data_IF_150994261778
#
_entry.id   IF_150994261778
#
_cell.length_a   1.000
_cell.length_b   1.000
_cell.length_c   1.000
_cell.angle_alpha   90.00
_cell.angle_beta   90.00
_cell.angle_gamma   90.00
#
_symmetry.space_group_name_H-M   'P 1'
#
loop_
_entity.id
_entity.type
_entity.pdbx_description
1 polymer ?
#
# COMPACT_ATOMS: atom_id res chain seq x y z
N UNK A 1 -11.66 -22.41 23.50
CA UNK A 1 -11.99 -21.59 22.42
C UNK A 1 -11.26 -20.19 22.49
N UNK A 2 -10.26 -19.43 21.71
CA UNK A 2 -9.72 -18.41 22.04
C UNK A 2 -10.91 -17.01 20.75
N UNK A 3 -11.51 -16.44 21.83
CA UNK A 3 -11.71 -15.43 21.48
C UNK A 3 -10.79 -14.55 20.69
N UNK A 4 -10.28 -14.98 19.59
CA UNK A 4 -9.52 -13.78 19.31
C UNK A 4 -10.05 -12.29 18.67
N UNK A 5 -9.76 -11.59 19.03
CA UNK A 5 -10.36 -9.84 18.57
C UNK A 5 -10.30 -10.35 17.29
N UNK A 6 -11.29 -10.09 16.54
CA UNK A 6 -11.87 -10.44 15.14
C UNK A 6 -11.08 -9.97 14.38
N UNK A 7 -9.89 -10.21 13.44
CA UNK A 7 -9.02 -9.64 12.70
C UNK A 7 -9.85 -9.09 11.71
N UNK A 8 -9.51 -7.90 12.20
CA UNK A 8 -10.33 -6.82 11.25
C UNK A 8 -9.86 -6.69 9.61
N UNK A 9 -11.03 -6.82 9.25
CA UNK A 9 -10.51 -7.51 7.38
C UNK A 9 -10.13 -6.20 7.24
N UNK A 10 -9.01 -6.09 6.14
CA UNK A 10 -8.12 -4.91 5.66
C UNK A 10 -8.51 -5.12 4.25
N UNK A 11 -9.08 -6.60 3.68
CA UNK A 11 -9.15 -6.95 2.58
C UNK A 11 -9.97 -8.08 2.41
N UNK A 12 -11.27 -6.97 1.64
CA UNK A 12 -12.14 -7.63 0.88
C UNK A 12 -11.98 -9.04 -0.25
N UNK A 13 -11.04 -8.86 -0.46
CA UNK A 13 -10.41 -9.90 -1.65
C UNK A 13 -10.00 -11.45 -0.79
N UNK A 14 -10.54 -12.33 -1.08
CA UNK A 14 -10.16 -13.60 -0.30
C UNK A 14 -8.91 -14.25 -0.65
N UNK A 15 -8.15 -13.80 -1.82
CA UNK A 15 -6.73 -14.22 -2.08
C UNK A 15 -6.16 -13.49 -1.10
N UNK A 16 -6.52 -12.30 -0.55
CA UNK A 16 -5.75 -11.42 0.50
C UNK A 16 -5.99 -11.87 2.15
N UNK A 17 -7.19 -12.57 1.93
CA UNK A 17 -7.56 -13.48 3.29
C UNK A 17 -6.27 -13.98 4.56
N UNK A 18 -6.64 -14.49 5.45
CA UNK A 18 -5.67 -15.03 6.53
C UNK A 18 -6.32 -16.14 5.39
N UNK A 19 -4.97 -17.42 5.93
CA UNK A 19 -5.15 -18.82 5.09
C UNK A 19 -6.55 -19.43 5.61
N UNK A 20 -7.17 -20.37 5.65
CA UNK A 20 -8.26 -20.97 5.99
C UNK A 20 -9.26 -20.06 6.16
N UNK A 21 -9.67 -18.52 6.10
CA UNK A 21 -10.76 -18.04 6.40
C UNK A 21 -12.27 -18.98 5.86
N UNK A 22 -12.25 -19.37 5.13
CA UNK A 22 -13.36 -20.23 4.42
C UNK A 22 -13.67 -21.24 5.50
N UNK A 23 -13.04 -21.34 6.89
CA UNK A 23 -13.88 -21.86 8.10
C UNK A 23 -13.54 -21.09 9.33
N UNK A 24 -13.83 -19.84 8.80
CA UNK A 24 -13.88 -18.75 9.99
C UNK A 24 -15.42 -18.51 9.96
N UNK A 25 -16.19 -18.06 11.14
CA UNK A 25 -17.51 -17.40 11.02
C UNK A 25 -16.73 -15.79 11.00
N UNK A 26 -17.66 -15.35 10.16
CA UNK A 26 -17.38 -13.89 9.76
C UNK A 26 -18.16 -13.37 10.66
N UNK A 27 -17.97 -11.86 11.69
CA UNK A 27 -18.89 -11.40 12.42
C UNK A 27 -19.12 -9.86 11.76
N UNK A 28 -17.91 -9.49 11.48
CA UNK A 28 -17.53 -8.21 11.38
C UNK A 28 -17.08 -7.53 10.24
N UNK A 29 -17.42 -7.07 9.24
CA UNK A 29 -16.19 -6.17 8.43
C UNK A 29 -15.63 -4.94 7.95
N UNK A 30 -14.70 -4.55 8.58
CA UNK A 30 -14.69 -2.89 8.75
C UNK A 30 -13.49 -2.46 7.65
N UNK A 31 -13.57 -2.12 6.46
CA UNK A 31 -12.43 -2.17 5.72
C UNK A 31 -12.69 -0.64 5.22
N UNK A 32 -11.51 -0.01 4.40
CA UNK A 32 -11.37 0.98 3.38
C UNK A 32 -11.28 1.02 2.45
N UNK A 33 -11.18 -0.42 1.73
CA UNK A 33 -11.30 -0.43 0.49
C UNK A 33 -12.07 -0.93 -0.44
N UNK A 34 -11.66 -1.10 -1.73
CA UNK A 34 -12.91 -1.24 -2.47
C UNK A 34 -13.27 -2.39 -2.22
N UNK A 35 -14.73 -2.49 -2.45
CA UNK A 35 -15.52 -3.75 -2.39
C UNK A 35 -15.05 -5.02 -3.08
N UNK A 36 -14.58 -5.89 -2.64
CA UNK A 36 -14.30 -7.00 -3.48
C UNK A 36 -15.04 -8.23 -3.68
N UNK A 37 -14.93 -9.95 -3.80
CA UNK A 37 -15.26 -10.99 -3.92
C UNK A 37 -15.59 -11.73 -2.31
N UNK A 38 -15.41 -11.03 -1.51
CA UNK A 38 -15.69 -11.39 -0.15
C UNK A 38 -17.65 -11.91 -0.46
N UNK A 39 -17.56 -13.42 0.21
CA UNK A 39 -19.02 -13.43 0.25
C UNK A 39 -19.25 -14.10 1.37
N UNK A 40 -20.33 -14.26 2.35
CA UNK A 40 -20.25 -14.55 3.53
C UNK A 40 -21.78 -15.36 3.33
N UNK A 41 -21.74 -16.24 4.51
CA UNK A 41 -22.83 -17.81 4.67
C UNK A 41 -24.05 -16.99 5.13
N UNK A 42 -24.03 -15.87 6.05
CA UNK A 42 -24.99 -15.18 6.93
C UNK A 42 -24.70 -13.35 6.97
N UNK A 43 -25.90 -13.27 7.40
CA UNK A 43 -25.76 -11.30 7.54
C UNK A 43 -24.56 -11.19 8.34
N UNK A 44 -24.02 -9.90 7.66
CA UNK A 44 -22.63 -9.44 8.75
C UNK A 44 -22.64 -8.30 9.21
N UNK A 45 -22.06 -7.31 9.89
CA UNK A 45 -22.05 -6.04 10.16
C UNK A 45 -21.21 -5.70 9.35
N UNK A 46 -21.30 -4.55 8.58
CA UNK A 46 -20.42 -4.49 7.63
C UNK A 46 -20.49 -2.75 7.05
N UNK A 47 -18.83 -1.99 7.34
CA UNK A 47 -18.71 -0.99 7.55
C UNK A 47 -17.43 -0.77 6.66
N UNK A 48 -17.62 -0.20 5.34
CA UNK A 48 -16.52 0.78 4.58
C UNK A 48 -16.78 2.09 4.37
N UNK A 49 -15.48 2.89 4.90
CA UNK A 49 -15.70 4.20 4.45
C UNK A 49 -14.41 4.43 3.32
N UNK A 50 -14.23 5.46 2.84
CA UNK A 50 -13.66 5.92 1.58
C UNK A 50 -12.46 6.94 2.12
N UNK A 51 -11.45 6.46 3.47
CA UNK A 51 -10.79 7.00 4.49
C UNK A 51 -9.07 6.48 4.13
N UNK A 52 -8.37 7.02 4.57
CA UNK A 52 -7.18 6.56 4.35
C UNK A 52 -6.73 5.60 4.81
N UNK A 53 -6.82 5.24 6.28
CA UNK A 53 -6.82 4.09 7.23
C UNK A 53 -8.08 3.55 7.94
N UNK A 54 -8.11 2.27 7.93
CA UNK A 54 -9.27 1.57 8.62
C UNK A 54 -9.68 2.08 10.28
N UNK A 55 -8.48 2.42 10.65
CA UNK A 55 -7.91 3.02 11.90
C UNK A 55 -8.99 4.34 12.32
N UNK A 56 -9.41 4.70 11.34
CA UNK A 56 -9.97 5.88 11.31
C UNK A 56 -11.34 6.00 11.38
N UNK A 57 -11.80 4.81 10.91
CA UNK A 57 -13.29 4.38 10.88
C UNK A 57 -13.22 3.78 12.34
N UNK A 58 -12.17 2.94 13.06
CA UNK A 58 -12.30 2.38 14.17
C UNK A 58 -12.19 3.75 15.61
N UNK A 59 -11.42 5.06 15.05
CA UNK A 59 -11.66 5.78 15.96
C UNK A 59 -12.99 6.15 15.53
N UNK A 60 -13.26 6.45 14.96
CA UNK A 60 -14.97 6.78 14.23
C UNK A 60 -16.20 6.03 15.48
N UNK A 61 -16.06 4.65 15.35
CA UNK A 61 -16.51 4.23 16.16
C UNK A 61 -16.75 4.29 17.72
N UNK A 62 -15.18 4.22 18.18
CA UNK A 62 -14.80 4.40 19.47
C UNK A 62 -15.67 5.80 19.77
N UNK A 63 -15.68 6.71 19.03
CA UNK A 63 -16.73 8.11 19.34
C UNK A 63 -18.01 8.03 19.37
N UNK A 64 -18.98 7.15 18.39
CA UNK A 64 -20.21 6.53 18.14
C UNK A 64 -20.23 6.10 19.42
N UNK A 65 -20.11 5.16 20.20
CA UNK A 65 -19.97 4.35 21.07
C UNK A 65 -19.99 5.43 22.53
N UNK A 66 -19.45 6.42 22.28
CA UNK A 66 -18.50 7.07 23.87
C UNK A 66 -17.91 6.04 24.60
N UNK A 67 -17.11 5.34 23.89
CA UNK A 67 -16.36 4.29 24.83
C UNK A 67 -14.71 5.40 24.85
N UNK A 68 -13.96 5.40 25.80
CA UNK A 68 -12.64 5.99 26.46
C UNK A 68 -11.98 4.99 25.37
N UNK A 69 -10.52 5.69 24.25
CA UNK A 69 -9.73 5.10 24.22
C UNK A 69 -8.33 4.55 24.94
N UNK A 70 -8.14 4.02 25.69
CA UNK A 70 -7.02 3.70 26.03
C UNK A 70 -5.57 4.56 25.73
N UNK A 71 -4.60 5.09 26.16
CA UNK A 71 -3.67 6.04 25.74
C UNK A 71 -2.85 4.70 24.60
N UNK A 72 -2.51 3.56 24.83
CA UNK A 72 -1.69 2.13 24.02
C UNK A 72 -2.14 2.17 22.72
N UNK A 73 -3.80 2.61 22.89
CA UNK A 73 -4.67 1.69 21.82
C UNK A 73 -4.86 2.81 21.02
N UNK A 74 -5.22 4.27 21.32
CA UNK A 74 -4.78 5.42 20.88
C UNK A 74 -2.95 5.41 19.72
N UNK A 75 -2.51 5.48 20.46
CA UNK A 75 -0.92 5.15 20.17
C UNK A 75 -0.79 4.54 18.62
N UNK A 76 -1.56 3.23 18.97
CA UNK A 76 -1.15 2.12 18.14
C UNK A 76 -2.68 2.35 16.51
N UNK A 77 -3.64 3.28 16.94
CA UNK A 77 -4.73 3.71 15.86
C UNK A 77 -3.49 4.60 15.35
N UNK A 78 -3.31 5.97 16.15
CA UNK A 78 -1.87 6.50 15.53
C UNK A 78 -1.36 6.51 14.31
N UNK A 79 -0.57 5.00 14.60
CA UNK A 79 0.75 4.57 14.00
C UNK A 79 0.01 3.95 12.71
N UNK A 80 -1.05 3.26 12.40
CA UNK A 80 -1.90 2.71 11.67
C UNK A 80 -2.06 4.04 10.66
N UNK A 81 -2.49 4.91 11.13
CA UNK A 81 -2.95 6.13 10.20
C UNK A 81 -1.97 7.07 9.74
N UNK A 82 -0.82 7.03 10.77
CA UNK A 82 0.33 7.77 10.24
C UNK A 82 1.32 6.68 8.51
N UNK A 83 0.76 5.77 9.21
CA UNK A 83 1.94 4.63 8.14
C UNK A 83 0.90 5.09 6.84
N UNK A 84 -0.34 4.19 7.09
CA UNK A 84 -1.07 4.23 5.98
C UNK A 84 -1.23 5.62 4.54
N UNK A 85 -1.69 6.50 5.54
CA UNK A 85 -1.26 7.93 4.88
C UNK A 85 -0.13 8.60 4.65
N UNK A 86 1.38 7.92 4.44
CA UNK A 86 2.71 8.36 4.73
C UNK A 86 2.90 9.74 5.19
N UNK A 87 2.23 9.63 6.26
CA UNK A 87 2.25 10.97 7.42
C UNK A 87 1.34 11.85 6.53
N UNK A 88 0.36 11.78 6.31
CA UNK A 88 -0.56 12.68 5.27
C UNK A 88 -0.13 13.15 4.26
N UNK A 89 0.95 12.86 3.43
CA UNK A 89 1.11 12.68 2.30
C UNK A 89 0.35 11.84 1.05
N UNK A 90 0.29 10.64 1.10
CA UNK A 90 -0.62 10.03 0.31
C UNK A 90 -1.76 10.56 -0.24
N UNK A 91 -2.11 10.41 -1.31
CA UNK A 91 -3.27 10.88 -1.93
C UNK A 91 -4.66 10.03 -1.49
N UNK A 92 -4.58 8.82 -0.54
CA UNK A 92 -5.50 8.45 -0.20
C UNK A 92 -6.05 8.80 1.11
N UNK A 93 -4.74 10.12 1.97
CA UNK A 93 -5.10 10.61 3.59
C UNK A 93 -6.49 11.49 2.76
N UNK A 94 -7.29 11.53 3.86
CA UNK A 94 -8.81 13.07 4.69
C UNK A 94 -8.83 13.27 5.00
N UNK A 95 -9.20 14.70 5.36
CA UNK A 95 -9.19 15.53 6.67
C UNK A 95 -9.83 14.45 7.67
N UNK A 96 -10.60 13.49 7.57
CA UNK A 96 -11.20 12.87 8.58
C UNK A 96 -9.49 12.14 9.38
N UNK A 97 -9.10 11.28 8.21
CA UNK A 97 -7.54 10.76 9.25
C UNK A 97 -6.73 12.02 9.58
N UNK A 98 -6.73 12.81 9.31
CA UNK A 98 -6.08 13.81 9.90
C UNK A 98 -6.25 14.85 11.27
N UNK A 99 -7.71 15.03 11.57
CA UNK A 99 -8.60 14.74 12.84
C UNK A 99 -8.52 13.70 13.76
N UNK A 100 -8.53 12.67 13.07
CA UNK A 100 -8.60 10.98 13.92
C UNK A 100 -7.25 10.98 14.85
N UNK A 101 -5.75 10.93 13.62
CA UNK A 101 -4.24 11.66 14.12
C UNK A 101 -3.80 12.61 15.29
N UNK A 102 -4.95 13.32 14.94
CA UNK A 102 -4.46 14.92 15.89
C UNK A 102 -5.29 13.97 17.58
N UNK A 103 -6.28 13.96 17.22
CA UNK A 103 -7.10 13.59 18.49
C UNK A 103 -6.77 12.33 19.27
N UNK A 104 -6.24 10.67 18.14
CA UNK A 104 -5.51 10.01 19.14
C UNK A 104 -4.13 10.33 19.34
N UNK A 105 -3.41 11.49 18.80
CA UNK A 105 -1.93 11.41 19.46
C UNK A 105 -2.09 12.63 20.95
N UNK A 106 -2.89 13.39 20.88
CA UNK A 106 -2.83 13.83 21.90
C UNK A 106 -3.46 13.04 23.39
N UNK A 107 -4.07 12.16 22.97
CA UNK A 107 -4.75 11.19 24.47
C UNK A 107 -3.42 10.17 24.12
N UNK A 108 -2.41 9.45 23.43
CA UNK A 108 -1.74 8.78 23.26
C UNK A 108 -0.28 9.48 24.30
N UNK A 109 -0.43 11.26 24.16
CA UNK A 109 0.72 11.78 24.34
C UNK A 109 1.75 11.97 23.43
N UNK A 110 1.56 11.56 22.34
CA UNK A 110 2.65 11.88 21.14
C UNK A 110 2.52 13.14 20.17
N UNK A 111 3.54 13.61 19.85
CA UNK A 111 3.70 14.61 18.14
C UNK A 111 3.97 13.25 17.19
N UNK A 112 2.43 13.31 16.24
CA UNK A 112 2.49 13.15 15.07
C UNK A 112 3.81 12.89 13.74
N UNK A 113 4.81 13.87 13.84
CA UNK A 113 5.47 14.33 13.12
C UNK A 113 7.06 13.65 13.50
N UNK A 114 7.35 13.94 14.95
CA UNK A 114 8.22 13.54 14.81
C UNK A 114 8.07 11.59 15.28
N UNK A 115 7.13 10.92 15.75
CA UNK A 115 6.64 9.90 16.01
C UNK A 115 7.14 9.28 15.07
N UNK A 116 5.60 9.59 14.07
CA UNK A 116 5.68 9.28 12.48
C UNK A 116 7.44 9.19 11.94
N UNK A 117 8.12 9.95 11.82
CA UNK A 117 9.54 10.11 11.42
C UNK A 117 10.19 9.09 12.28
N UNK A 118 10.13 8.98 13.55
CA UNK A 118 10.90 7.70 14.13
C UNK A 118 10.56 6.55 13.62
N UNK A 119 8.87 6.16 13.68
CA UNK A 119 8.29 4.91 12.94
C UNK A 119 8.81 4.26 11.63
N UNK A 120 9.14 5.08 10.54
CA UNK A 120 9.60 5.04 9.40
C UNK A 120 10.68 5.15 9.13
N UNK A 121 11.84 5.28 10.45
CA UNK A 121 13.26 5.41 10.66
C UNK A 121 13.66 3.86 10.79
N UNK A 122 12.61 3.53 12.42
CA UNK A 122 13.00 2.22 12.39
C UNK A 122 11.93 0.95 11.30
N UNK A 123 11.16 1.10 10.76
CA UNK A 123 10.96 0.41 9.85
C UNK A 123 11.37 0.46 8.45
N UNK A 124 12.08 1.23 8.23
CA UNK A 124 13.38 1.44 6.97
C UNK A 124 14.69 0.57 7.59
N UNK A 125 14.91 -0.38 8.18
CA UNK A 125 16.10 -0.94 8.76
C UNK A 125 16.37 -2.16 8.17
N UNK A 126 16.22 -1.71 6.35
CA UNK A 126 16.60 -2.59 5.31
C UNK A 126 17.52 -3.38 5.02
N UNK A 127 19.18 -2.99 5.88
CA UNK A 127 20.25 -3.23 5.63
C UNK A 127 20.43 -4.79 5.93
N UNK A 128 19.55 -5.38 6.80
CA UNK A 128 20.00 -7.05 7.14
C UNK A 128 19.15 -7.46 6.38
N UNK A 129 17.90 -7.10 5.15
CA UNK A 129 17.29 -8.24 4.69
C UNK A 129 17.71 -8.26 3.74
N UNK A 130 17.19 -9.51 2.90
CA UNK A 130 18.18 -9.61 1.33
C UNK A 130 17.32 -9.43 0.67
N UNK A 131 17.63 -9.41 -1.08
CA UNK A 131 16.60 -8.58 -1.36
C UNK A 131 15.36 -9.53 -1.84
N UNK A 132 15.18 -10.53 -1.54
CA UNK A 132 13.96 -11.23 -1.61
C UNK A 132 12.84 -10.90 -0.82
N UNK A 133 13.34 -11.40 0.56
CA UNK A 133 12.44 -10.45 1.88
C UNK A 133 12.13 -8.67 1.59
N UNK A 134 13.08 -8.32 1.21
CA UNK A 134 12.38 -6.62 0.66
C UNK A 134 11.65 -6.54 -0.59
N UNK A 135 11.80 -7.10 -1.37
CA UNK A 135 11.11 -6.93 -2.52
C UNK A 135 9.46 -7.52 -2.44
N UNK A 136 9.48 -8.78 -1.45
CA UNK A 136 7.67 -9.58 -1.21
C UNK A 136 7.47 -8.69 0.20
N UNK A 137 7.90 -7.85 1.03
CA UNK A 137 7.30 -7.07 1.86
C UNK A 137 6.10 -6.28 1.47
N UNK A 138 6.38 -5.82 0.29
CA UNK A 138 4.87 -5.25 -0.38
C UNK A 138 4.55 -5.56 -1.85
N UNK A 139 4.58 -6.49 -2.07
CA UNK A 139 4.28 -7.16 -3.49
C UNK A 139 3.23 -7.64 -4.11
N UNK A 140 2.51 -7.01 -5.59
CA UNK A 140 1.29 -7.56 -5.86
C UNK A 140 1.36 -7.73 -7.26
N UNK A 141 0.80 -8.68 -7.61
CA UNK A 141 0.47 -9.18 -8.81
C UNK A 141 -0.81 -8.57 -9.41
N UNK A 142 -0.77 -8.56 -10.52
CA UNK A 142 -1.92 -7.70 -11.10
C UNK A 142 -2.31 -8.33 -12.28
N UNK A 143 -3.73 -8.23 -13.11
CA UNK A 143 -3.85 -8.99 -14.06
C UNK A 143 -4.69 -8.18 -14.65
N UNK A 144 -4.64 -7.67 -15.75
CA UNK A 144 -5.55 -6.92 -16.91
C UNK A 144 -5.73 -7.05 -18.29
N UNK A 145 -6.57 -7.75 -18.27
CA UNK A 145 -6.94 -8.30 -19.95
C UNK A 145 -5.53 -9.61 -19.94
N UNK A 146 -4.91 -9.20 -20.94
CA UNK A 146 -3.88 -10.33 -21.35
C UNK A 146 -2.39 -9.77 -20.86
N UNK A 147 -2.68 -9.07 -20.11
CA UNK A 147 -1.61 -8.39 -19.43
C UNK A 147 -1.49 -8.61 -17.91
N UNK A 148 -0.21 -9.10 -17.49
CA UNK A 148 0.16 -9.80 -16.50
C UNK A 148 1.07 -8.73 -16.15
N UNK A 149 1.53 -8.27 -14.35
CA UNK A 149 2.81 -7.96 -14.16
C UNK A 149 2.63 -7.60 -12.75
N UNK A 150 4.35 -7.65 -12.45
CA UNK A 150 4.22 -7.83 -10.42
C UNK A 150 4.50 -5.95 -10.55
N UNK A 151 3.84 -5.85 -9.18
CA UNK A 151 4.95 -3.99 -8.24
C UNK A 151 4.91 -4.32 -7.16
N UNK A 152 6.31 -4.34 -7.06
CA UNK A 152 6.96 -4.23 -5.05
C UNK A 152 6.55 -2.31 -5.12
N UNK A 153 6.71 -2.24 -3.72
CA UNK A 153 6.89 -0.98 -3.28
C UNK A 153 7.69 -0.95 -1.89
N UNK A 154 8.75 -0.10 -1.85
CA UNK A 154 9.35 0.45 -0.51
C UNK A 154 9.25 1.71 -0.16
N UNK A 155 8.68 2.01 1.03
CA UNK A 155 8.74 3.73 1.41
C UNK A 155 9.83 3.97 2.66
N UNK A 156 10.87 5.15 1.97
CA UNK A 156 11.49 5.72 2.65
C UNK A 156 12.03 7.05 2.94
N UNK A 157 12.38 7.37 4.22
CA UNK A 157 12.77 8.92 4.60
C UNK A 157 14.25 9.44 3.51
N UNK A 158 14.69 8.45 3.33
CA UNK A 158 16.47 8.67 2.97
C UNK A 158 16.74 8.27 1.63
N UNK A 159 17.14 9.45 0.79
CA UNK A 159 17.23 9.16 -0.91
C UNK A 159 18.70 8.47 -0.89
N UNK A 160 19.57 8.41 0.25
CA UNK A 160 21.01 7.30 -0.13
C UNK A 160 20.13 5.89 0.08
N UNK A 161 19.54 5.59 1.20
CA UNK A 161 18.78 4.19 1.65
C UNK A 161 18.21 3.45 0.34
N UNK A 162 17.37 4.80 -0.89
CA UNK A 162 16.68 4.81 -1.96
C UNK A 162 17.87 4.18 -2.48
N UNK A 163 19.07 4.49 -3.42
CA UNK A 163 20.26 4.33 -3.82
C UNK A 163 21.24 3.03 -3.74
N UNK A 164 21.09 2.69 -2.68
CA UNK A 164 21.32 1.50 -1.96
C UNK A 164 20.56 0.67 -2.60
N UNK A 165 18.97 0.49 -2.29
CA UNK A 165 18.02 -0.71 -2.73
C UNK A 165 18.05 -0.87 -3.86
N UNK A 166 18.41 0.15 -4.79
CA UNK A 166 18.11 0.09 -6.36
C UNK A 166 19.16 -0.83 -6.77
N UNK A 167 20.33 -0.75 -6.18
CA UNK A 167 21.33 -1.55 -6.86
C UNK A 167 20.96 -2.92 -6.46
N UNK A 168 20.90 -3.25 -5.09
CA UNK A 168 20.35 -4.55 -4.45
C UNK A 168 19.16 -5.26 -5.43
N UNK A 169 17.98 -4.48 -5.22
CA UNK A 169 16.92 -5.27 -6.07
C UNK A 169 16.85 -5.64 -7.68
N UNK A 170 17.76 -3.96 -8.42
CA UNK A 170 18.16 -4.75 -9.88
C UNK A 170 18.26 -5.91 -10.60
N UNK A 171 19.17 -6.58 -9.69
CA UNK A 171 19.11 -7.84 -9.95
C UNK A 171 18.21 -8.82 -10.08
N UNK A 172 17.61 -8.58 -9.10
CA UNK A 172 16.60 -9.35 -8.03
C UNK A 172 15.34 -9.24 -9.33
N UNK A 173 14.52 -7.97 -9.48
CA UNK A 173 13.88 -7.67 -10.38
C UNK A 173 13.78 -8.56 -11.70
N UNK A 174 14.85 -8.65 -11.79
CA UNK A 174 14.91 -9.51 -13.79
C UNK A 174 14.94 -10.54 -13.05
N UNK A 175 15.10 -11.31 -12.34
CA UNK A 175 15.11 -12.68 -11.77
C UNK A 175 13.61 -13.17 -11.32
N UNK A 176 12.93 -12.33 -10.35
CA UNK A 176 12.06 -12.36 -9.94
C UNK A 176 10.65 -13.03 -11.50
N UNK A 177 11.16 -11.67 -12.09
CA UNK A 177 9.68 -11.64 -13.35
C UNK A 177 10.03 -12.62 -14.16
N UNK A 178 10.96 -13.74 -14.52
CA UNK A 178 11.55 -14.55 -15.27
C UNK A 178 11.00 -16.11 -14.27
N UNK A 179 11.04 -16.38 -12.73
CA UNK A 179 10.60 -17.14 -11.90
C UNK A 179 8.93 -16.86 -11.83
N UNK A 180 8.20 -15.93 -11.82
CA UNK A 180 6.94 -15.79 -11.75
C UNK A 180 6.06 -15.87 -12.74
N UNK A 181 7.10 -16.05 -14.19
CA UNK A 181 6.38 -15.92 -15.56
C UNK A 181 5.90 -14.58 -15.80
N UNK A 182 5.64 -13.53 -15.38
CA UNK A 182 5.68 -12.46 -15.87
C UNK A 182 5.87 -11.85 -16.86
N UNK A 183 5.07 -10.59 -17.53
CA UNK A 183 5.76 -9.97 -18.81
C UNK A 183 6.52 -8.87 -18.79
N UNK A 184 6.02 -7.94 -17.44
CA UNK A 184 6.27 -7.13 -16.83
C UNK A 184 6.43 -7.35 -15.30
N UNK A 185 7.56 -6.22 -14.39
CA UNK A 185 8.17 -6.13 -13.32
C UNK A 185 8.50 -4.82 -12.78
N UNK A 186 7.71 -4.13 -11.94
CA UNK A 186 7.68 -2.98 -11.38
C UNK A 186 8.29 -2.86 -10.31
N UNK A 187 9.03 -1.94 -9.70
CA UNK A 187 9.19 -1.74 -8.25
C UNK A 187 9.63 -0.39 -7.83
N UNK A 188 8.20 0.22 -6.92
CA UNK A 188 8.42 1.39 -6.41
C UNK A 188 9.44 1.71 -5.04
N UNK A 189 10.69 2.42 -5.46
CA UNK A 189 11.30 3.04 -4.48
C UNK A 189 10.95 4.47 -3.69
N UNK A 190 10.05 4.62 -3.30
CA UNK A 190 9.03 5.77 -2.73
C UNK A 190 9.94 6.67 -1.66
N UNK A 191 10.44 8.14 -2.05
CA UNK A 191 11.06 8.77 -0.94
C UNK A 191 9.55 9.40 -0.35
N UNK A 192 9.16 9.38 0.86
CA UNK A 192 8.49 10.05 1.71
C UNK A 192 8.06 11.33 1.33
N UNK A 193 9.72 11.99 1.87
CA UNK A 193 9.73 13.78 2.19
C UNK A 193 9.72 14.33 0.61
N UNK A 194 10.26 13.35 0.07
CA UNK A 194 10.32 14.38 -1.54
C UNK A 194 9.25 14.08 -2.69
N UNK A 195 8.41 13.25 -1.60
CA UNK A 195 6.65 13.29 -2.42
C UNK A 195 6.98 12.63 -3.74
N UNK A 196 8.24 11.64 -3.72
CA UNK A 196 8.54 10.82 -6.03
C UNK A 196 8.72 9.45 -5.31
N UNK A 197 8.65 8.78 -6.50
CA UNK A 197 9.12 7.79 -6.29
C UNK A 197 10.04 7.43 -7.46
N UNK A 198 11.17 6.27 -7.36
CA UNK A 198 11.78 6.38 -8.34
C UNK A 198 11.29 4.79 -8.69
N UNK A 199 11.25 4.82 -10.25
CA UNK A 199 10.26 3.25 -10.27
C UNK A 199 11.05 2.67 -11.16
N UNK A 200 11.50 1.30 -10.74
CA UNK A 200 12.62 0.72 -11.65
C UNK A 200 11.15 -0.34 -12.69
N UNK A 201 11.75 -0.69 -13.58
CA UNK A 201 10.98 -1.46 -14.69
C UNK A 201 12.12 -2.35 -15.68
N UNK A 202 11.18 -3.89 -15.38
CA UNK A 202 12.01 -4.70 -16.18
C UNK A 202 10.89 -5.39 -17.42
N UNK A 203 11.08 -6.15 -17.99
CA UNK A 203 10.02 -6.77 -19.20
C UNK A 203 10.13 -6.22 -20.17
N UNK A 204 10.57 -6.84 -21.78
CA UNK A 204 9.79 -6.75 -22.53
C UNK A 204 8.98 -5.54 -23.07
N UNK A 205 7.98 -4.60 -22.78
CA UNK A 205 7.14 -3.93 -22.56
C UNK A 205 7.13 -2.80 -21.59
N UNK A 206 7.76 -3.37 -20.70
CA UNK A 206 7.45 -2.18 -19.49
C UNK A 206 8.03 -0.87 -19.48
N UNK A 207 9.10 -0.79 -20.05
CA UNK A 207 9.36 0.86 -20.77
C UNK A 207 8.12 1.33 -21.59
N UNK A 208 7.45 0.44 -22.65
CA UNK A 208 6.17 1.55 -23.61
C UNK A 208 5.51 1.62 -22.36
N UNK A 209 4.95 0.40 -22.03
CA UNK A 209 4.27 0.67 -20.85
C UNK A 209 3.90 2.18 -19.59
N UNK A 210 5.08 2.78 -19.29
CA UNK A 210 5.59 3.35 -18.70
C UNK A 210 5.24 4.92 -19.45
N UNK A 211 6.25 4.54 -20.57
CA UNK A 211 5.95 5.32 -21.67
C UNK A 211 4.24 6.82 -21.86
N UNK A 212 3.75 5.29 -21.77
CA UNK A 212 2.47 5.88 -22.31
C UNK A 212 1.32 6.02 -20.96
N UNK A 213 1.80 5.44 -19.72
CA UNK A 213 0.93 5.83 -18.69
C UNK A 213 1.42 7.09 -18.10
N UNK A 214 2.97 7.74 -18.23
CA UNK A 214 3.58 8.91 -17.76
C UNK A 214 4.03 9.39 -18.68
N UNK A 215 4.32 9.25 -20.03
CA UNK A 215 4.32 10.40 -21.26
C UNK A 215 6.10 11.20 -21.04
N UNK A 216 7.01 9.70 -20.74
CA UNK A 216 8.39 9.37 -20.68
C UNK A 216 8.71 8.33 -20.74
N UNK A 217 9.91 7.93 -21.19
CA UNK A 217 10.41 6.96 -21.22
C UNK A 217 11.24 6.15 -20.20
N UNK A 218 11.81 5.42 -19.54
CA UNK A 218 12.45 5.21 -18.88
C UNK A 218 13.99 5.07 -19.31
N UNK A 219 14.68 5.71 -18.14
CA UNK A 219 16.77 5.43 -18.54
C UNK A 219 16.91 4.46 -17.82
N UNK A 220 18.04 3.66 -18.51
CA UNK A 220 17.94 2.32 -18.08
C UNK A 220 17.34 1.25 -17.45
N UNK A 221 16.40 1.17 -17.63
CA UNK A 221 14.87 0.50 -16.70
C UNK A 221 14.84 1.64 -15.33
N UNK A 222 14.94 2.44 -15.41
CA UNK A 222 14.41 3.37 -14.41
C UNK A 222 13.65 4.84 -14.74
N UNK A 223 12.50 4.96 -13.79
CA UNK A 223 12.34 6.83 -14.11
C UNK A 223 12.24 7.05 -12.90
N UNK A 224 12.20 8.55 -12.57
CA UNK A 224 11.59 9.45 -11.68
C UNK A 224 10.40 9.94 -11.75
N UNK A 225 10.09 9.66 -10.91
CA UNK A 225 7.92 10.36 -10.52
C UNK A 225 7.69 11.22 -9.77
N UNK A 226 7.56 12.68 -9.52
CA UNK A 226 7.94 13.49 -9.08
C UNK A 226 6.66 13.34 -8.94
N UNK A 227 5.91 13.70 -7.28
CA UNK A 227 3.88 13.18 -6.89
C UNK A 227 3.46 12.27 -6.91
N UNK A 228 3.83 11.24 -7.11
CA UNK A 228 4.01 9.47 -7.55
C UNK A 228 4.39 9.06 -6.23
N UNK A 229 3.71 8.48 -4.86
CA UNK A 229 3.86 8.36 -4.14
C UNK A 229 2.88 6.77 -3.91
N UNK A 230 1.65 6.85 -4.37
CA UNK A 230 0.32 5.70 -4.00
C UNK A 230 0.45 4.51 -5.24
N UNK A 231 1.16 3.39 -5.36
CA UNK A 231 0.44 2.31 -6.24
C UNK A 231 -0.81 2.06 -6.35
N UNK A 232 -1.50 2.18 -5.07
CA UNK A 232 -2.92 1.38 -5.56
C UNK A 232 -3.94 3.24 -6.50
N UNK A 233 -3.42 4.04 -6.09
CA UNK A 233 -4.19 5.38 -6.35
C UNK A 233 -3.32 6.54 -7.79
N UNK A 234 -2.41 5.96 -7.80
CA UNK A 234 -1.69 6.78 -9.06
C UNK A 234 -0.86 6.10 -9.95
N UNK A 235 -0.18 4.80 -9.70
CA UNK A 235 0.70 4.00 -10.43
C UNK A 235 0.17 3.01 -11.19
N UNK A 236 -0.76 2.60 -11.05
CA UNK A 236 -2.00 1.29 -10.90
C UNK A 236 -2.76 1.79 -12.20
N UNK A 237 -3.78 2.79 -11.50
CA UNK A 237 -5.06 3.33 -12.05
C UNK A 237 -3.86 4.15 -13.67
N UNK A 238 -2.78 5.06 -13.83
CA UNK A 238 -2.02 5.33 -14.84
C UNK A 238 -1.88 3.70 -15.87
N UNK A 239 -1.28 3.16 -15.32
CA UNK A 239 -1.23 1.76 -15.81
C UNK A 239 -2.21 0.99 -16.72
N UNK A 240 -3.32 1.02 -16.38
CA UNK A 240 -4.82 0.36 -16.22
C UNK A 240 -5.33 2.02 -17.27
N UNK A 241 -5.01 2.83 -17.88
CA UNK A 241 -5.32 3.96 -18.96
C UNK A 241 -4.43 3.95 -19.65
N UNK A 242 -3.49 3.77 -19.41
CA UNK A 242 -2.42 3.36 -20.82
C UNK A 242 -2.86 1.85 -21.42
N UNK A 243 -2.77 0.98 -21.29
CA UNK A 243 -3.30 -0.31 -21.39
C UNK A 243 -4.70 -0.34 -22.08
N UNK A 244 -5.89 -0.02 -21.65
CA UNK A 244 -7.14 0.48 -21.93
C UNK A 244 -7.15 1.45 -23.59
N UNK A 245 -6.21 2.21 -23.37
CA UNK A 245 -6.06 3.45 -24.59
C UNK A 245 -5.28 2.37 -25.96
N UNK A 246 -4.48 1.42 -25.70
CA UNK A 246 -4.14 0.41 -26.93
C UNK A 246 -4.95 -0.57 -27.44
N UNK A 247 -5.84 -1.21 -26.21
CA UNK A 247 -7.00 -2.00 -26.43
C UNK A 247 -7.56 -1.34 -27.19
N UNK A 248 -8.21 -0.19 -27.42
CA UNK A 248 -9.27 0.45 -27.62
C UNK A 248 -8.88 1.56 -29.14
N UNK A 249 -7.55 1.35 -29.64
CA UNK A 249 -6.76 1.99 -30.32
C UNK A 249 -6.70 1.16 -31.88
N UNK A 250 -7.43 0.39 -31.75
CA UNK A 250 -7.51 -1.07 -33.23
C UNK A 250 -8.46 -0.70 -33.55
N UNK A 251 -9.72 -0.14 -34.30
CA UNK A 251 -10.97 0.12 -34.75
C UNK A 251 -10.67 1.16 -35.55
#
# INVERSE_FOLDING_TARGET
RSRGLGDVYKRQERSQAVENIENAEILEIIDHHRIGSLETMAPVYFRNEPVGCTATIIYSIYKEKGFEIPPQIAGLLCSAILSDTLMFRSPTCTLLDRAAAEALSAIAGIDCQSFGIEMFTAGSNLKDKTPEEIFYQDYKKFEFGDVTFGVGQINSMSGSELDELERRLRPYLEKSCREHGLSMMFFMLTNIIEESTRLMCYGESADMLVEDAFGRAPKAGTIWLKGVVSRKKQLIPAFIDAISKEAGGGV
#
